data_IF_742730464934
#
_entry.id   IF_742730464934
#
_cell.length_a   1.000
_cell.length_b   1.000
_cell.length_c   1.000
_cell.angle_alpha   90.00
_cell.angle_beta   90.00
_cell.angle_gamma   90.00
#
_symmetry.space_group_name_H-M   'P 1'
#
loop_
_entity.id
_entity.type
_entity.pdbx_description
1 polymer ?
#
# COMPACT_ATOMS: atom_id res chain seq x y z
N UNK A 1 21.51 10.14 -24.50
CA UNK A 1 21.64 8.95 -24.70
C UNK A 1 20.40 8.10 -24.52
N UNK A 2 19.89 7.32 -25.24
CA UNK A 2 19.05 6.29 -24.13
C UNK A 2 19.52 5.02 -23.12
N UNK A 3 18.96 4.94 -22.40
CA UNK A 3 18.64 3.96 -21.25
C UNK A 3 17.67 3.35 -21.50
N UNK A 4 17.53 2.14 -20.93
CA UNK A 4 16.54 1.21 -20.79
C UNK A 4 15.96 1.21 -19.19
N UNK A 5 15.05 1.23 -18.95
CA UNK A 5 13.96 1.17 -18.06
C UNK A 5 13.73 0.32 -17.72
N UNK A 6 13.11 -0.59 -17.09
CA UNK A 6 12.21 -1.79 -16.22
C UNK A 6 11.68 -1.69 -15.15
N UNK A 7 10.41 -1.55 -14.82
CA UNK A 7 9.37 -2.04 -14.02
C UNK A 7 8.45 -2.84 -13.64
N UNK A 8 8.72 -3.12 -12.19
CA UNK A 8 7.68 -4.56 -11.75
C UNK A 8 7.62 -4.36 -10.47
N UNK A 9 6.26 -5.12 -10.35
CA UNK A 9 5.55 -5.10 -9.03
C UNK A 9 6.51 -5.89 -7.79
N UNK A 10 6.37 -5.15 -6.74
CA UNK A 10 7.30 -5.89 -5.42
C UNK A 10 6.62 -7.34 -4.97
N UNK A 11 6.90 -8.25 -5.25
CA UNK A 11 6.78 -9.37 -5.45
C UNK A 11 6.66 -9.77 -3.64
N UNK A 12 5.54 -9.39 -2.97
CA UNK A 12 4.98 -10.13 -1.69
C UNK A 12 5.29 -11.49 -1.93
N UNK A 13 6.02 -11.68 -1.75
CA UNK A 13 6.63 -13.65 -1.33
C UNK A 13 5.83 -13.58 0.12
N UNK A 14 4.33 -14.43 -0.25
CA UNK A 14 4.06 -15.41 0.51
C UNK A 14 4.61 -15.73 1.13
N UNK A 15 5.32 -16.51 2.43
CA UNK A 15 6.06 -16.99 2.81
C UNK A 15 5.08 -18.40 2.65
N UNK A 16 5.48 -19.52 1.26
CA UNK A 16 4.99 -20.95 1.15
C UNK A 16 5.15 -21.30 2.95
N UNK A 17 4.22 -21.78 3.57
CA UNK A 17 3.95 -22.38 4.31
C UNK A 17 4.00 -23.62 4.00
N UNK A 18 5.77 -23.67 4.61
CA UNK A 18 6.80 -25.47 4.02
C UNK A 18 6.05 -25.76 5.47
N UNK A 19 4.95 -26.37 5.62
CA UNK A 19 4.93 -28.27 6.46
C UNK A 19 5.89 -28.53 6.57
N UNK A 20 6.96 -28.22 7.26
CA UNK A 20 7.96 -29.01 7.55
C UNK A 20 7.43 -29.95 9.39
N UNK A 21 6.61 -30.54 8.86
CA UNK A 21 6.44 -32.18 10.03
C UNK A 21 7.76 -32.23 10.81
N UNK A 22 7.48 -31.17 12.10
CA UNK A 22 8.60 -31.73 13.17
C UNK A 22 7.78 -32.30 13.95
N UNK A 23 7.58 -34.14 14.31
CA UNK A 23 7.49 -34.45 15.64
C UNK A 23 8.38 -33.94 16.27
N UNK A 24 7.82 -33.82 17.47
CA UNK A 24 8.80 -33.50 18.70
C UNK A 24 7.94 -33.41 20.21
N UNK A 25 8.19 -34.21 20.83
CA UNK A 25 6.94 -34.39 22.02
C UNK A 25 8.17 -34.04 22.64
N UNK A 26 7.45 -33.86 24.11
CA UNK A 26 7.35 -33.52 25.48
C UNK A 26 7.47 -31.82 25.87
N UNK A 27 7.22 -31.33 26.70
CA UNK A 27 5.85 -32.08 27.42
C UNK A 27 5.58 -30.68 28.71
N UNK A 28 4.35 -30.98 29.28
CA UNK A 28 3.79 -30.42 30.62
C UNK A 28 4.28 -29.01 31.82
N UNK A 29 3.36 -28.51 31.44
CA UNK A 29 3.22 -27.32 32.92
C UNK A 29 2.88 -26.11 32.66
N UNK A 30 1.87 -24.97 32.91
CA UNK A 30 0.80 -25.14 33.86
C UNK A 30 0.11 -23.88 33.51
N UNK A 31 -1.19 -23.75 34.01
CA UNK A 31 -1.98 -23.54 34.85
C UNK A 31 -2.21 -22.34 35.21
N UNK A 32 -3.96 -21.72 35.42
CA UNK A 32 -3.86 -20.81 35.85
C UNK A 32 -4.60 -19.41 34.84
N UNK A 33 -6.12 -20.04 34.70
CA UNK A 33 -7.08 -19.68 35.69
C UNK A 33 -7.84 -18.34 36.00
N UNK A 34 -8.59 -17.84 35.55
CA UNK A 34 -9.77 -16.96 36.28
C UNK A 34 -10.14 -15.72 35.75
N UNK A 35 -11.02 -15.40 34.88
CA UNK A 35 -12.05 -14.47 35.77
C UNK A 35 -11.86 -13.32 36.24
N UNK A 36 -11.74 -12.14 35.94
CA UNK A 36 -12.46 -11.06 36.47
C UNK A 36 -13.43 -10.22 36.07
N UNK A 37 -15.01 -11.21 36.34
CA UNK A 37 -16.08 -10.10 36.64
C UNK A 37 -15.93 -9.16 37.53
N UNK A 38 -15.80 -7.60 36.87
CA UNK A 38 -16.65 -6.45 38.00
C UNK A 38 -17.92 -6.27 38.01
N UNK A 39 -18.38 -5.81 39.23
CA UNK A 39 -20.32 -6.32 39.14
C UNK A 39 -20.23 -4.73 39.56
N UNK A 40 -21.64 -4.31 39.01
CA UNK A 40 -22.99 -2.88 39.55
C UNK A 40 -22.14 -1.58 39.90
N UNK A 41 -22.59 -0.60 38.97
CA UNK A 41 -22.45 0.81 39.70
C UNK A 41 -23.72 1.42 38.67
N UNK A 42 -25.04 1.36 39.20
CA UNK A 42 -25.71 3.01 39.32
C UNK A 42 -26.07 2.99 38.24
N UNK A 43 -28.21 2.95 38.39
CA UNK A 43 -29.18 3.47 37.80
C UNK A 43 -29.03 5.25 37.67
N UNK A 44 -28.77 5.95 36.95
CA UNK A 44 -30.17 7.04 36.72
C UNK A 44 -30.40 7.65 35.91
N UNK A 45 -31.87 8.46 35.93
CA UNK A 45 -32.61 9.40 35.03
C UNK A 45 -32.96 9.39 33.58
N UNK A 46 -34.21 9.31 33.66
CA UNK A 46 -34.90 9.32 32.30
C UNK A 46 -34.60 10.85 31.33
N UNK A 47 -34.71 10.40 29.85
CA UNK A 47 -35.30 10.88 28.96
C UNK A 47 -35.73 12.65 28.98
N UNK A 48 -36.31 13.57 27.68
CA UNK A 48 -36.73 12.25 26.67
C UNK A 48 -36.10 13.29 24.91
N UNK A 49 -36.35 12.33 23.68
CA UNK A 49 -37.14 13.30 22.87
C UNK A 49 -36.06 13.40 21.21
N UNK A 50 -35.67 12.82 20.58
CA UNK A 50 -35.78 13.36 19.43
C UNK A 50 -36.03 11.70 18.31
N UNK A 51 -36.96 11.40 17.63
CA UNK A 51 -37.31 10.35 16.52
C UNK A 51 -35.73 10.64 15.74
N UNK A 52 -35.50 9.95 15.25
CA UNK A 52 -33.95 9.74 14.24
C UNK A 52 -34.04 8.66 13.91
N UNK A 53 -34.42 7.75 12.95
CA UNK A 53 -34.10 6.30 12.73
C UNK A 53 -32.01 6.27 12.09
N UNK A 54 -31.31 5.91 13.02
CA UNK A 54 -29.87 5.98 13.08
C UNK A 54 -29.71 4.20 11.63
N UNK A 55 -29.93 4.89 10.21
CA UNK A 55 -29.49 4.01 9.44
C UNK A 55 -27.56 4.14 9.99
N UNK A 56 -27.55 2.80 10.41
CA UNK A 56 -26.32 1.90 11.02
C UNK A 56 -25.18 2.56 9.56
N UNK A 57 -24.77 3.53 9.47
CA UNK A 57 -23.40 3.87 9.39
C UNK A 57 -22.55 2.49 9.50
N UNK A 58 -22.42 1.43 8.36
CA UNK A 58 -20.94 0.59 8.31
C UNK A 58 -19.72 1.31 8.70
N UNK A 59 -18.98 1.44 9.70
CA UNK A 59 -17.36 2.08 9.84
C UNK A 59 -17.21 1.34 8.55
N UNK A 60 -16.55 2.66 7.66
CA UNK A 60 -16.13 2.49 6.70
C UNK A 60 -14.64 1.92 7.38
N UNK A 61 -14.18 0.97 6.83
CA UNK A 61 -13.37 0.52 6.92
C UNK A 61 -12.06 1.36 6.49
N UNK A 62 -11.45 1.91 7.19
CA UNK A 62 -10.32 2.44 6.74
C UNK A 62 -9.15 2.01 6.15
N UNK A 63 -9.01 1.46 5.00
CA UNK A 63 -8.61 1.28 3.88
C UNK A 63 -7.42 2.31 3.96
N UNK A 64 -6.84 1.55 5.11
CA UNK A 64 -5.06 2.65 5.12
C UNK A 64 -4.74 2.14 3.54
N UNK A 65 -3.81 3.45 2.98
CA UNK A 65 -3.46 2.88 1.54
C UNK A 65 -2.61 1.60 1.33
N UNK A 66 -3.01 0.60 0.85
CA UNK A 66 -1.82 0.20 0.48
C UNK A 66 -0.93 0.51 -0.07
N UNK A 67 0.14 0.68 0.39
CA UNK A 67 1.45 1.41 0.01
C UNK A 67 1.92 0.38 -1.20
N UNK A 68 1.40 1.14 -2.42
CA UNK A 68 1.65 0.44 -3.71
C UNK A 68 3.03 0.49 -4.34
N UNK A 69 3.77 -0.17 -3.92
CA UNK A 69 5.32 -0.72 -3.78
C UNK A 69 5.92 -1.33 -4.71
N UNK A 70 6.69 -0.53 -6.15
CA UNK A 70 7.65 -1.20 -7.17
C UNK A 70 9.11 -1.57 -7.12
N UNK A 71 9.87 -2.08 -7.63
CA UNK A 71 10.77 -2.14 -8.61
C UNK A 71 11.33 -1.05 -9.71
N UNK A 72 11.95 -0.56 -9.64
CA UNK A 72 12.09 0.22 -11.09
C UNK A 72 13.83 0.00 -11.47
N UNK A 73 14.29 -0.47 -12.19
CA UNK A 73 15.77 -0.78 -12.44
C UNK A 73 15.90 0.06 -13.68
N UNK A 74 17.09 0.72 -13.52
CA UNK A 74 17.24 2.13 -15.18
C UNK A 74 18.83 1.69 -15.20
N UNK A 75 19.26 1.39 -16.58
CA UNK A 75 20.25 0.56 -16.81
C UNK A 75 21.12 -0.86 -15.67
N UNK A 76 21.93 -0.58 -15.17
CA UNK A 76 22.29 -1.35 -13.78
C UNK A 76 21.62 -1.76 -12.41
N UNK A 77 20.97 -0.05 -12.33
CA UNK A 77 20.76 0.06 -10.99
C UNK A 77 19.45 0.02 -11.16
N UNK A 78 19.23 -0.49 -9.38
CA UNK A 78 17.65 -0.54 -9.04
C UNK A 78 17.29 0.07 -7.69
N UNK A 79 16.13 0.49 -7.81
CA UNK A 79 15.11 1.53 -7.14
C UNK A 79 13.91 1.06 -6.42
N UNK A 80 13.34 0.82 -5.20
CA UNK A 80 12.69 0.82 -4.47
C UNK A 80 11.52 2.27 -5.09
N UNK A 81 10.78 1.87 -5.39
CA UNK A 81 9.63 3.35 -5.29
C UNK A 81 8.12 3.26 -4.97
N UNK A 82 8.39 4.27 -4.06
CA UNK A 82 6.27 4.50 -3.61
C UNK A 82 5.56 4.98 -4.61
N UNK A 83 4.32 4.63 -4.94
CA UNK A 83 3.61 4.68 -6.10
C UNK A 83 2.68 6.39 -4.89
N UNK A 84 2.08 7.30 -5.28
CA UNK A 84 1.35 7.85 -4.63
C UNK A 84 -0.16 7.23 -4.84
N UNK A 85 -1.24 7.67 -3.89
CA UNK A 85 -2.59 7.25 -4.02
C UNK A 85 -3.40 7.98 -4.92
N UNK A 86 -2.90 7.77 -6.09
CA UNK A 86 -3.81 8.52 -7.44
C UNK A 86 -3.99 7.86 -8.59
N UNK A 87 -5.21 8.13 -9.32
CA UNK A 87 -5.59 7.69 -10.44
C UNK A 87 -4.37 7.69 -11.28
N UNK A 88 -3.98 8.14 -11.42
CA UNK A 88 -2.47 8.39 -12.60
C UNK A 88 -1.70 7.19 -11.92
N UNK A 89 -1.42 7.02 -11.02
CA UNK A 89 -0.32 5.94 -10.09
C UNK A 89 -1.08 4.83 -10.30
N UNK A 90 -2.41 4.21 -9.94
CA UNK A 90 -3.39 3.24 -9.94
C UNK A 90 -3.02 2.37 -11.43
N UNK A 91 -3.38 3.72 -12.43
CA UNK A 91 -3.26 3.00 -13.54
C UNK A 91 -2.23 2.45 -14.22
N UNK A 92 -0.57 3.57 -14.06
CA UNK A 92 0.70 3.22 -14.05
C UNK A 92 1.35 2.10 -13.43
N UNK A 93 0.16 1.21 -12.70
CA UNK A 93 0.90 0.50 -11.59
C UNK A 93 0.08 -0.67 -12.26
N UNK A 94 -0.80 -0.38 -12.99
CA UNK A 94 -2.03 -1.99 -13.78
C UNK A 94 -1.01 -2.01 -15.36
N UNK A 95 -0.23 -1.47 -15.53
CA UNK A 95 1.36 -1.83 -17.16
C UNK A 95 2.04 -2.39 -16.64
N UNK A 96 2.63 -2.55 -15.23
CA UNK A 96 3.82 -3.45 -14.94
C UNK A 96 2.90 -5.01 -15.28
N UNK A 97 3.92 -5.36 -15.82
CA UNK A 97 5.51 -4.99 -15.48
C UNK A 97 5.68 -4.25 -17.31
N UNK A 98 6.42 -3.06 -17.02
CA UNK A 98 6.63 -2.34 -18.14
C UNK A 98 8.02 -2.48 -18.50
N UNK A 99 8.72 -2.07 -19.50
CA UNK A 99 10.16 -1.92 -20.09
C UNK A 99 10.22 -1.09 -21.33
N UNK A 100 10.59 0.09 -21.27
CA UNK A 100 11.09 1.44 -21.87
C UNK A 100 12.04 1.58 -22.00
N UNK A 101 12.68 2.36 -23.65
CA UNK A 101 13.78 2.87 -23.40
C UNK A 101 14.08 4.64 -23.24
N UNK A 102 14.78 5.31 -22.36
CA UNK A 102 13.94 6.74 -21.86
C UNK A 102 15.92 7.19 -22.48
N UNK A 103 15.47 8.40 -23.03
CA UNK A 103 16.12 9.80 -23.41
C UNK A 103 16.18 10.62 -22.26
N UNK A 104 17.49 10.71 -22.38
CA UNK A 104 18.57 12.13 -21.60
C UNK A 104 17.54 13.32 -21.26
N UNK A 105 16.73 13.88 -20.22
CA UNK A 105 16.39 15.54 -20.67
C UNK A 105 17.38 15.91 -19.77
N UNK A 106 18.09 17.36 -20.46
CA UNK A 106 18.73 18.63 -19.63
C UNK A 106 19.71 18.15 -18.55
N UNK A 107 20.37 16.51 -18.59
CA UNK A 107 21.75 15.72 -18.19
C UNK A 107 20.84 15.28 -16.67
N UNK A 108 19.73 15.92 -16.11
CA UNK A 108 19.76 15.72 -14.96
C UNK A 108 18.09 14.81 -14.75
N UNK A 109 17.33 14.20 -15.95
CA UNK A 109 16.25 13.87 -15.81
C UNK A 109 16.42 12.42 -16.97
N UNK A 110 15.65 11.29 -16.79
CA UNK A 110 15.52 10.57 -17.83
C UNK A 110 13.90 10.84 -18.07
N UNK A 111 13.33 10.80 -19.00
CA UNK A 111 11.66 11.15 -19.90
C UNK A 111 11.61 10.07 -21.36
N UNK A 112 10.51 9.45 -21.40
CA UNK A 112 10.16 8.72 -22.40
C UNK A 112 8.41 8.84 -22.37
N UNK A 113 7.53 8.44 -23.27
CA UNK A 113 6.09 8.05 -23.65
C UNK A 113 6.14 6.97 -23.32
N UNK A 114 4.63 7.24 -22.18
CA UNK A 114 4.13 5.78 -21.96
C UNK A 114 3.58 4.92 -23.15
N UNK A 115 3.05 3.72 -23.14
CA UNK A 115 2.29 3.20 -24.30
C UNK A 115 1.16 3.15 -24.12
N UNK A 116 0.36 3.46 -22.70
CA UNK A 116 -0.93 4.20 -22.62
C UNK A 116 -1.16 5.43 -21.93
N UNK A 117 -2.28 6.24 -22.51
CA UNK A 117 -2.49 7.41 -21.63
C UNK A 117 -2.83 7.43 -20.41
N UNK A 118 -2.51 8.35 -19.11
CA UNK A 118 -2.58 8.19 -18.04
C UNK A 118 -3.93 9.20 -17.64
N UNK A 119 -5.17 9.00 -16.81
CA UNK A 119 -5.84 9.38 -16.22
C UNK A 119 -5.52 10.84 -15.69
N UNK A 120 -5.99 11.86 -17.02
CA UNK A 120 -5.04 13.23 -16.71
C UNK A 120 -5.89 14.11 -15.42
N UNK A 121 -5.07 14.11 -14.48
CA UNK A 121 -5.21 15.18 -13.83
C UNK A 121 -3.78 16.43 -13.15
N UNK A 122 -3.54 16.81 -14.32
CA UNK A 122 -2.49 17.69 -14.37
C UNK A 122 -2.29 18.60 -13.33
N UNK A 123 -0.64 18.29 -12.31
CA UNK A 123 -0.66 19.37 -11.70
C UNK A 123 0.72 19.57 -11.69
N UNK A 124 1.26 21.06 -10.89
CA UNK A 124 2.62 21.43 -11.14
C UNK A 124 2.99 21.22 -9.91
N UNK A 125 3.58 20.45 -9.67
CA UNK A 125 4.64 20.16 -7.97
C UNK A 125 5.46 21.16 -7.57
N UNK A 126 5.40 21.64 -6.63
CA UNK A 126 6.05 22.95 -6.02
C UNK A 126 7.48 22.44 -6.09
N UNK A 127 8.22 21.48 -5.42
CA UNK A 127 9.75 21.03 -5.61
C UNK A 127 9.24 19.94 -6.12
N UNK A 128 10.21 19.69 -6.96
CA UNK A 128 10.88 18.50 -7.67
C UNK A 128 12.65 18.20 -6.60
N UNK A 129 12.41 16.84 -6.33
CA UNK A 129 13.32 16.42 -5.57
C UNK A 129 14.07 15.09 -6.07
N UNK A 130 15.19 14.99 -6.27
CA UNK A 130 16.40 13.88 -6.72
C UNK A 130 15.76 12.53 -6.36
N UNK A 131 15.11 11.48 -7.04
CA UNK A 131 14.42 10.23 -7.11
C UNK A 131 12.93 10.73 -7.42
N UNK A 132 12.28 11.82 -7.52
CA UNK A 132 10.89 11.38 -7.43
C UNK A 132 10.83 11.13 -8.97
N UNK A 133 9.72 10.57 -8.92
CA UNK A 133 8.80 9.96 -10.14
C UNK A 133 8.18 10.87 -10.70
N UNK A 134 7.71 11.36 -11.71
CA UNK A 134 6.48 12.33 -12.57
C UNK A 134 5.53 11.40 -13.64
N UNK A 135 4.31 11.61 -13.62
CA UNK A 135 3.60 10.73 -14.41
C UNK A 135 3.06 11.41 -15.12
#
# INVERSE_FOLDING_TARGET
MTTRLSASRRSLRRPAMENRHARGLRALRGLGLLCGLLVLGGCEAAQPGASGSPAAAIPAATVQPEESRMWMTVGDRRFAITLADTDAARAFAAMLPLSIDMADLNSNEKHAALPESLPANASRPGTIRNGDVML
#
